data_IF_622723184163
#
_entry.id   IF_622723184163
#
_cell.length_a   1.000
_cell.length_b   1.000
_cell.length_c   1.000
_cell.angle_alpha   90.00
_cell.angle_beta   90.00
_cell.angle_gamma   90.00
#
_symmetry.space_group_name_H-M   'P 1'
#
loop_
_entity.id
_entity.type
_entity.pdbx_description
1 polymer ?
#
# COMPACT_ATOMS: atom_id res chain seq x y z
N UNK A 1 -1.20 7.90 68.70
CA UNK A 1 -1.99 7.30 67.56
C UNK A 1 -2.93 7.95 66.70
N UNK A 2 -2.16 8.26 65.71
CA UNK A 2 -3.10 8.59 64.17
C UNK A 2 -2.44 7.82 63.19
N UNK A 3 -3.38 7.93 62.28
CA UNK A 3 -3.49 7.26 61.06
C UNK A 3 -3.46 8.17 60.08
N UNK A 4 -2.45 7.96 59.27
CA UNK A 4 -2.50 8.77 57.98
C UNK A 4 -2.94 7.79 56.73
N UNK A 5 -3.86 8.08 56.10
CA UNK A 5 -4.44 7.35 55.19
C UNK A 5 -3.84 7.99 53.66
N UNK A 6 -2.94 7.22 53.08
CA UNK A 6 -2.47 7.41 51.46
C UNK A 6 -3.72 7.19 50.87
N UNK A 7 -3.53 8.19 50.33
CA UNK A 7 -4.62 8.12 48.99
C UNK A 7 -3.74 8.02 47.81
N UNK A 8 -4.13 7.14 47.35
CA UNK A 8 -3.82 6.43 45.83
C UNK A 8 -4.13 6.76 44.94
N UNK A 9 -3.62 7.60 44.23
CA UNK A 9 -4.68 8.35 42.86
C UNK A 9 -4.35 7.15 41.46
N UNK A 10 -4.80 5.83 41.64
CA UNK A 10 -5.56 5.53 40.36
C UNK A 10 -5.35 6.67 39.37
N UNK A 11 -3.96 6.96 38.54
CA UNK A 11 -3.99 7.69 37.41
C UNK A 11 -5.39 6.87 36.01
N UNK A 12 -6.46 7.36 35.74
CA UNK A 12 -7.41 6.95 35.03
C UNK A 12 -6.70 7.15 32.83
N UNK A 13 -5.33 7.34 33.19
CA UNK A 13 -4.75 8.01 32.13
C UNK A 13 -4.88 6.37 30.74
N UNK A 14 -5.27 5.29 30.90
CA UNK A 14 -4.67 4.93 29.72
C UNK A 14 -6.23 4.73 29.00
N UNK A 15 -7.67 5.24 29.26
CA UNK A 15 -8.55 5.32 28.28
C UNK A 15 -8.62 6.58 27.58
N UNK A 16 -8.14 7.89 28.37
CA UNK A 16 -7.93 9.29 27.48
C UNK A 16 -6.75 9.32 26.49
N UNK A 17 -5.54 8.06 26.89
CA UNK A 17 -4.36 8.63 25.27
C UNK A 17 -4.99 7.44 24.40
N UNK A 18 -5.89 6.36 24.71
CA UNK A 18 -6.24 5.22 23.69
C UNK A 18 -7.41 6.16 22.80
N UNK A 19 -8.22 6.85 23.50
CA UNK A 19 -9.38 8.05 22.76
C UNK A 19 -8.64 9.14 21.87
N UNK A 20 -6.97 9.27 22.35
CA UNK A 20 -6.65 10.45 21.69
C UNK A 20 -5.78 9.47 20.08
N UNK A 21 -5.10 8.49 21.03
CA UNK A 21 -4.64 7.94 19.37
C UNK A 21 -6.01 7.54 18.50
N UNK A 22 -7.12 6.65 18.99
CA UNK A 22 -8.09 6.69 18.30
C UNK A 22 -8.25 7.72 17.28
N UNK A 23 -8.72 8.93 17.64
CA UNK A 23 -8.80 9.96 17.06
C UNK A 23 -6.98 10.31 15.62
N UNK A 24 -6.16 10.42 16.32
CA UNK A 24 -5.36 10.22 15.44
C UNK A 24 -5.31 9.19 14.49
N UNK A 25 -5.79 8.13 14.11
CA UNK A 25 -5.78 7.51 12.91
C UNK A 25 -6.99 7.40 12.18
N UNK A 26 -8.01 8.40 12.20
CA UNK A 26 -8.96 8.14 11.73
C UNK A 26 -8.62 8.67 9.97
N UNK A 27 -7.82 9.27 9.45
CA UNK A 27 -7.05 9.06 7.93
C UNK A 27 -6.86 7.85 7.41
N UNK A 28 -6.01 7.19 8.66
CA UNK A 28 -5.90 5.84 7.95
C UNK A 28 -6.97 4.42 9.08
N UNK A 29 -7.99 4.44 8.47
CA UNK A 29 -9.26 3.86 9.32
C UNK A 29 -9.51 2.61 8.90
N UNK A 30 -9.24 2.15 7.44
CA UNK A 30 -9.70 1.12 6.88
C UNK A 30 -8.47 0.40 6.81
N UNK A 31 -7.79 1.06 6.43
CA UNK A 31 -5.97 0.50 6.22
C UNK A 31 -5.73 -0.03 7.83
N UNK A 32 -5.90 0.62 8.95
CA UNK A 32 -5.48 0.01 10.20
C UNK A 32 -6.53 -0.84 10.48
N UNK A 33 -7.83 -1.32 10.00
CA UNK A 33 -8.66 -2.47 10.20
C UNK A 33 -8.06 -3.30 9.50
N UNK A 34 -7.99 -2.97 8.40
CA UNK A 34 -7.70 -4.20 7.62
C UNK A 34 -5.99 -4.56 7.99
N UNK A 35 -4.98 -4.16 8.11
CA UNK A 35 -3.77 -4.29 8.67
C UNK A 35 -4.05 -4.75 10.48
N UNK A 36 -4.83 -4.46 11.49
CA UNK A 36 -5.44 -4.76 12.57
C UNK A 36 -6.10 -6.16 12.65
N UNK A 37 -6.57 -7.10 11.87
CA UNK A 37 -7.19 -7.92 11.45
C UNK A 37 -6.01 -9.58 11.76
N UNK A 38 -4.94 -8.67 11.35
CA UNK A 38 -3.61 -9.73 11.33
C UNK A 38 -2.75 -9.57 12.38
N UNK A 39 -2.57 -8.64 13.14
CA UNK A 39 -2.15 -7.87 14.25
C UNK A 39 -0.97 -7.18 13.78
N UNK A 40 -1.08 -6.64 12.47
CA UNK A 40 0.04 -5.82 12.54
C UNK A 40 -0.39 -4.37 11.78
N UNK A 41 -0.41 -3.87 13.48
CA UNK A 41 -0.31 -2.14 13.39
C UNK A 41 0.64 -1.70 13.79
N UNK A 42 1.92 -0.82 12.65
CA UNK A 42 3.15 -0.52 13.57
C UNK A 42 3.05 0.27 14.73
N UNK A 43 2.13 1.04 15.22
CA UNK A 43 2.26 1.94 16.09
C UNK A 43 1.77 1.59 17.18
N UNK A 44 1.15 0.08 17.44
CA UNK A 44 1.00 -0.86 18.37
C UNK A 44 2.39 -1.49 18.56
N UNK A 45 3.56 -1.07 18.35
CA UNK A 45 4.55 -2.42 18.15
C UNK A 45 4.64 -2.47 20.23
N UNK A 46 5.02 -1.40 20.53
CA UNK A 46 5.41 -1.32 22.03
C UNK A 46 4.33 -2.10 22.87
N UNK A 47 3.32 -1.72 22.47
CA UNK A 47 1.94 -2.36 23.43
C UNK A 47 1.22 -3.31 23.32
N UNK A 48 2.07 -4.43 22.08
CA UNK A 48 1.44 -5.60 21.24
C UNK A 48 1.20 -6.41 22.17
N UNK A 49 -0.24 -6.94 22.56
CA UNK A 49 -0.43 -8.16 23.67
C UNK A 49 0.35 -9.69 23.45
N UNK A 50 0.37 -10.11 24.10
CA UNK A 50 1.65 -11.24 23.65
C UNK A 50 0.32 -12.47 22.63
N UNK A 51 -0.89 -12.61 22.35
CA UNK A 51 -1.30 -13.28 21.38
C UNK A 51 -1.69 -12.37 20.28
N UNK A 52 -1.57 -11.53 20.27
CA UNK A 52 -1.10 -10.86 18.69
C UNK A 52 -0.16 -11.22 18.20
N UNK A 53 1.03 -11.33 18.98
CA UNK A 53 2.32 -12.32 18.26
C UNK A 53 2.06 -13.49 18.30
N UNK A 54 1.80 -14.11 19.05
CA UNK A 54 1.51 -15.54 18.16
C UNK A 54 0.43 -15.98 17.30
N UNK A 55 -0.57 -15.00 17.06
CA UNK A 55 -1.05 -14.78 15.62
C UNK A 55 -0.49 -14.69 14.59
N UNK A 56 0.44 -13.40 14.25
CA UNK A 56 1.66 -13.07 13.93
C UNK A 56 2.58 -14.79 13.08
N UNK A 57 2.97 -15.25 14.68
CA UNK A 57 3.44 -16.17 14.38
C UNK A 57 2.87 -17.59 13.52
N UNK A 58 1.78 -17.80 13.81
CA UNK A 58 0.92 -18.81 13.53
C UNK A 58 0.73 -18.36 11.59
N UNK A 59 0.17 -17.04 11.54
CA UNK A 59 0.00 -16.51 9.64
C UNK A 59 1.21 -16.61 8.95
N UNK A 60 2.71 -16.80 10.19
CA UNK A 60 3.87 -16.87 8.96
C UNK A 60 4.36 -18.32 8.65
N UNK A 61 3.93 -19.27 9.62
CA UNK A 61 4.03 -20.69 9.57
C UNK A 61 3.24 -21.00 8.84
N UNK A 62 1.59 -20.96 8.57
CA UNK A 62 0.41 -21.38 8.23
C UNK A 62 1.37 -21.13 5.84
N UNK A 63 1.49 -19.68 6.20
CA UNK A 63 2.47 -18.80 4.81
C UNK A 63 3.12 -20.16 4.00
N UNK A 64 4.33 -20.01 5.01
CA UNK A 64 5.25 -21.07 4.77
C UNK A 64 4.98 -22.49 4.70
N UNK A 65 3.91 -23.14 5.15
CA UNK A 65 3.72 -24.64 4.66
C UNK A 65 2.73 -24.13 2.93
N UNK A 66 1.91 -23.72 3.03
CA UNK A 66 1.26 -23.93 1.75
C UNK A 66 2.13 -22.93 0.84
N UNK A 67 3.45 -22.11 0.81
CA UNK A 67 4.60 -22.06 0.18
C UNK A 67 5.08 -22.93 -0.70
N UNK A 68 5.59 -23.86 0.44
CA UNK A 68 6.50 -25.55 0.37
C UNK A 68 5.56 -26.33 -0.57
N UNK A 69 4.15 -25.93 -0.24
CA UNK A 69 3.24 -27.21 -0.84
C UNK A 69 2.87 -27.10 -2.11
N UNK A 70 2.82 -25.67 -2.32
CA UNK A 70 2.03 -25.36 -4.15
C UNK A 70 2.77 -25.36 -4.26
N UNK A 71 4.97 -24.82 -4.19
CA UNK A 71 6.42 -25.27 -4.62
C UNK A 71 6.14 -26.53 -5.14
N UNK A 72 6.16 -27.11 -3.91
CA UNK A 72 6.46 -29.14 -4.30
C UNK A 72 5.44 -29.42 -5.15
N UNK A 73 4.25 -29.29 -5.04
CA UNK A 73 3.32 -29.70 -6.30
C UNK A 73 3.52 -28.81 -7.67
N UNK A 74 3.85 -27.87 -7.77
CA UNK A 74 4.15 -27.23 -9.41
C UNK A 74 5.21 -28.50 -9.65
N UNK A 75 6.71 -29.04 -9.02
CA UNK A 75 7.45 -28.98 -9.19
C UNK A 75 7.13 -30.64 -9.42
N UNK A 76 6.59 -31.40 -8.80
CA UNK A 76 5.67 -32.77 -9.11
C UNK A 76 5.05 -32.96 -10.10
N UNK A 77 4.01 -31.94 -10.73
CA UNK A 77 3.46 -32.02 -11.99
C UNK A 77 4.44 -31.39 -12.92
N UNK A 78 5.25 -30.63 -13.01
CA UNK A 78 6.32 -30.86 -13.94
C UNK A 78 7.24 -32.08 -14.51
N UNK A 79 7.58 -32.67 -13.00
CA UNK A 79 8.35 -33.60 -13.26
C UNK A 79 7.30 -34.83 -14.41
N UNK A 80 5.88 -35.23 -14.12
CA UNK A 80 4.74 -36.12 -14.55
C UNK A 80 4.42 -35.22 -15.98
N UNK A 81 5.40 -34.47 -16.61
CA UNK A 81 5.01 -33.92 -17.49
C UNK A 81 3.66 -33.11 -17.89
N UNK A 82 2.92 -32.44 -16.96
CA UNK A 82 1.75 -32.00 -16.95
C UNK A 82 2.27 -30.62 -16.58
N UNK A 83 2.19 -29.77 -17.63
CA UNK A 83 2.84 -28.15 -17.90
C UNK A 83 1.45 -27.69 -17.29
N UNK A 84 0.05 -27.94 -17.29
CA UNK A 84 -0.89 -27.18 -17.24
C UNK A 84 -0.89 -26.97 -16.04
N UNK A 85 -0.99 -28.04 -15.09
CA UNK A 85 -1.49 -28.27 -13.57
C UNK A 85 0.38 -27.83 -13.38
N UNK A 86 1.50 -28.11 -13.48
CA UNK A 86 2.31 -27.04 -13.20
C UNK A 86 1.99 -25.43 -12.91
N UNK A 87 1.56 -24.79 -14.42
CA UNK A 87 1.60 -23.10 -14.60
C UNK A 87 0.29 -22.80 -13.82
N UNK A 88 -0.81 -23.29 -13.71
CA UNK A 88 -1.91 -23.14 -12.38
C UNK A 88 -1.04 -23.13 -10.68
N UNK A 89 -0.29 -23.95 -10.69
CA UNK A 89 0.50 -23.68 -9.22
C UNK A 89 1.31 -22.44 -9.02
N UNK A 90 1.69 -22.22 -10.14
CA UNK A 90 2.58 -20.97 -10.07
C UNK A 90 2.44 -19.28 -9.62
N UNK A 91 1.15 -18.85 -10.03
CA UNK A 91 0.58 -18.32 -9.44
C UNK A 91 -0.05 -17.98 -8.13
N UNK A 92 -0.87 -18.97 -7.53
CA UNK A 92 -0.59 -19.10 -6.00
C UNK A 92 0.28 -18.83 -5.30
N UNK A 93 1.31 -19.63 -5.47
CA UNK A 93 2.81 -19.64 -4.90
C UNK A 93 3.40 -18.48 -5.10
N UNK A 94 3.72 -17.08 -5.86
CA UNK A 94 4.35 -15.76 -6.23
C UNK A 94 3.45 -15.30 -5.21
N UNK A 95 2.15 -15.30 -5.49
CA UNK A 95 1.09 -15.29 -4.41
C UNK A 95 1.23 -14.78 -2.88
N UNK A 96 1.49 -16.12 -2.52
CA UNK A 96 1.87 -16.67 -0.92
C UNK A 96 3.56 -16.30 -1.14
N UNK A 97 4.09 -16.32 -1.49
CA UNK A 97 5.71 -16.08 -1.38
C UNK A 97 5.69 -14.07 -1.27
N UNK A 98 4.76 -13.78 -2.10
CA UNK A 98 5.04 -11.96 -1.67
C UNK A 98 4.02 -11.94 -0.63
N UNK A 99 2.98 -12.46 -0.20
CA UNK A 99 2.24 -12.15 1.27
C UNK A 99 3.36 -12.46 2.41
N UNK A 100 4.21 -12.99 2.65
CA UNK A 100 4.84 -13.83 2.97
C UNK A 100 6.23 -12.63 3.52
N UNK A 101 6.50 -12.59 2.55
CA UNK A 101 8.03 -11.60 2.44
C UNK A 101 7.05 -9.88 2.79
N UNK A 102 6.38 -9.52 2.01
CA UNK A 102 5.31 -8.22 2.76
C UNK A 102 5.26 -8.41 4.04
N UNK A 103 4.76 -9.43 4.71
CA UNK A 103 4.48 -9.71 6.38
C UNK A 103 6.35 -9.51 6.92
N UNK A 104 7.58 -10.06 6.24
CA UNK A 104 8.62 -10.03 7.06
C UNK A 104 8.99 -8.57 6.87
N UNK A 105 9.00 -8.06 5.84
CA UNK A 105 9.07 -6.31 5.65
C UNK A 105 8.59 -5.30 6.33
N UNK A 106 7.14 -5.81 6.78
CA UNK A 106 6.49 -4.96 7.62
C UNK A 106 6.87 -4.69 8.79
N UNK A 107 7.50 -5.82 9.50
CA UNK A 107 8.01 -6.61 10.62
C UNK A 107 9.37 -5.23 11.12
N UNK A 108 10.42 -6.19 9.48
CA UNK A 108 11.34 -5.73 9.79
C UNK A 108 11.74 -3.93 9.16
N UNK A 109 10.81 -2.80 9.00
CA UNK A 109 10.60 -1.87 8.93
C UNK A 109 9.61 -1.49 9.77
N UNK A 110 9.08 -2.22 11.10
CA UNK A 110 8.26 -1.60 11.66
C UNK A 110 8.23 -0.10 12.55
N UNK A 111 9.59 0.15 12.66
CA UNK A 111 9.98 1.28 13.21
C UNK A 111 10.03 2.42 12.73
N UNK A 112 10.60 1.89 10.90
CA UNK A 112 10.19 3.40 10.31
C UNK A 112 9.35 3.41 9.70
N UNK A 113 8.00 2.74 9.50
CA UNK A 113 6.32 2.90 9.25
C UNK A 113 6.27 3.52 10.60
N UNK A 114 6.34 3.24 11.68
CA UNK A 114 5.86 3.91 13.05
C UNK A 114 6.17 5.32 13.29
N UNK A 115 7.31 5.78 12.68
CA UNK A 115 8.25 7.14 12.76
C UNK A 115 7.62 7.98 11.46
N UNK A 116 6.83 7.43 10.30
CA UNK A 116 6.80 8.22 9.28
C UNK A 116 4.94 8.54 9.61
N UNK A 117 4.26 7.21 10.48
CA UNK A 117 2.65 8.02 10.70
C UNK A 117 2.67 8.74 12.00
N UNK A 118 3.72 8.71 13.31
CA UNK A 118 3.85 9.48 13.99
C UNK A 118 4.23 11.35 13.58
N UNK A 119 5.10 11.06 12.64
CA UNK A 119 5.65 12.46 11.71
C UNK A 119 4.30 12.87 11.12
N UNK A 120 3.43 12.10 10.54
CA UNK A 120 1.69 12.64 9.62
C UNK A 120 1.02 12.59 11.29
N UNK A 121 1.10 12.41 12.01
CA UNK A 121 0.25 12.63 13.07
C UNK A 121 0.50 13.99 13.61
N UNK A 122 1.79 14.54 14.03
CA UNK A 122 1.79 15.33 14.48
C UNK A 122 1.83 16.73 13.42
N UNK A 123 2.20 16.45 11.91
CA UNK A 123 1.33 17.55 11.07
C UNK A 123 0.04 17.34 10.76
N UNK A 124 -0.77 16.62 10.90
CA UNK A 124 -2.17 16.84 11.49
C UNK A 124 -2.64 17.64 12.38
N UNK A 125 -1.83 17.79 13.23
CA UNK A 125 -1.93 18.68 15.07
C UNK A 125 -1.98 19.96 14.73
N UNK A 126 -1.20 20.05 13.52
CA UNK A 126 -0.73 21.21 13.58
C UNK A 126 -1.20 22.01 12.34
N UNK A 127 -2.73 20.77 11.99
CA UNK A 127 -3.32 21.69 10.42
C UNK A 127 -4.00 22.79 10.76
N UNK A 128 -3.72 23.59 9.43
CA UNK A 128 -4.43 25.04 9.37
C UNK A 128 -5.58 24.66 8.84
N UNK A 129 -6.81 25.55 9.11
CA UNK A 129 -8.27 24.97 8.96
C UNK A 129 -8.70 25.84 7.13
N UNK A 130 -7.34 25.88 6.21
CA UNK A 130 -7.40 26.15 4.91
C UNK A 130 -7.48 24.82 4.35
N UNK A 131 -6.71 24.19 4.66
CA UNK A 131 -6.21 22.64 4.67
C UNK A 131 -6.80 21.56 4.90
N UNK A 132 -7.61 21.44 5.98
CA UNK A 132 -8.70 20.30 6.75
C UNK A 132 -9.55 20.08 5.16
N UNK A 133 -9.83 20.93 4.27
CA UNK A 133 -11.04 20.70 3.31
C UNK A 133 -9.77 19.59 2.07
N UNK A 134 -8.64 19.82 1.79
CA UNK A 134 -7.39 18.79 1.16
C UNK A 134 -7.52 17.55 2.00
N UNK A 135 -7.09 17.85 3.22
CA UNK A 135 -6.68 16.79 3.75
C UNK A 135 -8.32 15.66 4.17
N UNK A 136 -9.21 15.89 4.13
CA UNK A 136 -10.20 15.17 4.09
C UNK A 136 -10.84 14.63 2.68
N UNK A 137 -10.65 15.22 1.68
CA UNK A 137 -10.23 15.13 0.44
C UNK A 137 -9.54 14.09 0.16
N UNK A 138 -8.33 14.07 0.21
CA UNK A 138 -6.88 13.26 -0.05
C UNK A 138 -7.58 11.56 1.13
N UNK A 139 -8.10 11.90 2.43
CA UNK A 139 -8.52 10.61 3.28
C UNK A 139 -9.49 10.21 2.78
N UNK A 140 -10.56 10.56 2.34
CA UNK A 140 -11.51 9.91 1.47
C UNK A 140 -11.38 9.27 0.27
N UNK A 141 -10.17 10.17 -0.71
CA UNK A 141 -9.97 9.23 -2.13
C UNK A 141 -8.95 7.89 -1.44
N UNK A 142 -8.46 8.18 -0.02
CA UNK A 142 -7.34 6.98 0.32
C UNK A 142 -8.29 5.95 0.95
N UNK A 143 -9.58 6.13 1.60
CA UNK A 143 -10.20 4.85 1.96
C UNK A 143 -10.87 4.44 0.65
N UNK A 144 -10.79 4.83 -0.62
CA UNK A 144 -11.75 4.75 -1.28
C UNK A 144 -10.95 3.65 -2.21
N UNK A 145 -9.79 4.42 -2.49
CA UNK A 145 -8.94 3.36 -3.06
C UNK A 145 -8.46 1.96 -2.24
N UNK A 146 -8.58 2.27 -1.18
CA UNK A 146 -8.11 1.12 0.16
C UNK A 146 -9.43 0.33 0.21
N UNK A 147 -10.85 0.40 -0.14
CA UNK A 147 -11.74 -0.24 -0.11
C UNK A 147 -11.79 -1.05 -1.56
N UNK A 148 -11.69 -0.54 -2.70
CA UNK A 148 -11.73 -1.25 -3.52
C UNK A 148 -10.24 -2.20 -3.95
N UNK A 149 -8.98 -1.57 -3.96
CA UNK A 149 -8.69 -2.36 -4.02
C UNK A 149 -8.58 -3.39 -2.63
N UNK A 150 -9.05 -3.48 -1.63
CA UNK A 150 -9.55 -4.51 -0.79
C UNK A 150 -10.54 -5.74 -1.06
N UNK A 151 -11.48 -5.17 -2.01
CA UNK A 151 -12.88 -6.10 -2.85
C UNK A 151 -12.58 -6.12 -3.99
N UNK A 152 -11.41 -5.98 -4.82
CA UNK A 152 -10.85 -6.27 -6.07
C UNK A 152 -10.00 -8.05 -5.62
N UNK A 153 -8.98 -7.63 -4.47
CA UNK A 153 -8.35 -8.57 -3.96
C UNK A 153 -9.25 -9.67 -3.48
N UNK A 154 -10.54 -9.13 -2.56
CA UNK A 154 -11.22 -10.50 -2.26
C UNK A 154 -12.35 -11.09 -2.95
N UNK A 155 -12.95 -10.15 -3.70
CA UNK A 155 -13.31 -10.86 -5.08
C UNK A 155 -12.43 -12.11 -5.81
N UNK A 156 -11.31 -11.67 -6.03
CA UNK A 156 -10.41 -12.59 -6.93
C UNK A 156 -10.07 -14.05 -6.19
N UNK A 157 -9.80 -14.15 -4.62
CA UNK A 157 -9.58 -15.23 -3.92
C UNK A 157 -10.94 -15.72 -4.14
N UNK A 158 -11.78 -15.15 -4.01
CA UNK A 158 -13.30 -15.88 -3.54
C UNK A 158 -13.79 -16.78 -4.98
N UNK A 159 -13.37 -16.27 -5.93
CA UNK A 159 -13.41 -16.77 -7.31
C UNK A 159 -12.71 -18.33 -7.06
N UNK A 160 -11.43 -17.95 -6.52
CA UNK A 160 -9.98 -19.43 -6.57
C UNK A 160 -11.21 -20.61 -5.97
N UNK A 161 -11.69 -19.83 -4.76
CA UNK A 161 -11.79 -20.68 -3.55
C UNK A 161 -13.07 -21.68 -3.78
N UNK A 162 -14.13 -20.41 -4.99
CA UNK A 162 -15.11 -21.31 -4.76
C UNK A 162 -15.26 -22.23 -6.77
N UNK A 163 -14.74 -21.42 -7.44
CA UNK A 163 -14.47 -22.63 -8.65
C UNK A 163 -14.16 -23.73 -8.90
N UNK A 164 -13.38 -24.64 -7.89
CA UNK A 164 -13.03 -25.62 -7.91
C UNK A 164 -14.96 -26.69 -7.11
N UNK A 165 -15.18 -26.31 -6.12
CA UNK A 165 -16.81 -26.56 -5.87
C UNK A 165 -17.90 -26.36 -6.84
N UNK A 166 -18.03 -25.35 -7.96
CA UNK A 166 -18.84 -25.20 -9.06
C UNK A 166 -18.16 -26.39 -9.85
N UNK A 167 -17.22 -26.45 -10.46
CA UNK A 167 -16.68 -27.84 -11.26
C UNK A 167 -16.83 -28.87 -10.76
N UNK A 168 -17.13 -29.74 -9.39
CA UNK A 168 -17.43 -30.66 -8.69
C UNK A 168 -18.89 -30.84 -8.72
N UNK A 169 -19.27 -29.72 -8.57
CA UNK A 169 -21.17 -29.90 -8.78
C UNK A 169 -21.50 -29.94 -10.23
N UNK A 170 -20.90 -28.86 -11.06
CA UNK A 170 -21.15 -29.31 -12.81
C UNK A 170 -21.11 -30.88 -12.79
N UNK A 171 -19.38 -31.72 -12.63
CA UNK A 171 -19.26 -32.78 -13.31
C UNK A 171 -20.33 -33.78 -12.02
N UNK A 172 -20.59 -33.38 -11.04
CA UNK A 172 -21.70 -34.33 -10.18
C UNK A 172 -23.00 -34.25 -11.53
N UNK A 173 -23.63 -33.14 -11.79
CA UNK A 173 -24.68 -33.02 -12.12
C UNK A 173 -24.99 -33.86 -13.51
N UNK A 174 -23.74 -33.68 -14.35
CA UNK A 174 -23.30 -34.66 -15.82
C UNK A 174 -22.83 -36.15 -15.08
N UNK A 175 -23.21 -36.33 -14.46
CA UNK A 175 -23.34 -37.99 -13.97
C UNK A 175 -21.81 -38.60 -13.77
N UNK A 176 -20.95 -37.89 -14.02
CA UNK A 176 -19.32 -37.89 -13.72
C UNK A 176 -19.20 -38.81 -12.53
N UNK A 177 -19.22 -40.15 -12.44
CA UNK A 177 -18.58 -41.08 -11.26
C UNK A 177 -17.47 -41.55 -11.25
N UNK A 178 -16.02 -41.79 -10.23
CA UNK A 178 -16.20 -41.12 -9.41
C UNK A 178 -15.79 -39.86 -9.10
N UNK A 179 -16.71 -38.97 -8.36
CA UNK A 179 -16.49 -37.25 -7.88
C UNK A 179 -15.54 -37.20 -7.13
N UNK A 180 -14.35 -37.03 -8.76
CA UNK A 180 -12.83 -35.90 -8.42
C UNK A 180 -13.35 -35.25 -7.07
N UNK A 181 -12.59 -34.74 -5.96
CA UNK A 181 -12.53 -33.72 -4.63
C UNK A 181 -11.05 -32.61 -5.51
N UNK A 182 -11.68 -31.52 -5.93
CA UNK A 182 -10.92 -30.71 -6.33
C UNK A 182 -10.50 -29.70 -5.20
N UNK A 183 -9.31 -29.56 -4.72
CA UNK A 183 -9.16 -28.10 -3.89
C UNK A 183 -8.59 -26.46 -4.39
N UNK A 184 -9.20 -25.50 -3.54
CA UNK A 184 -9.01 -24.70 -3.85
C UNK A 184 -7.67 -23.92 -4.19
N UNK A 185 -6.57 -24.60 -3.89
CA UNK A 185 -5.68 -24.42 -4.35
C UNK A 185 -4.48 -25.91 -4.27
N UNK A 186 -3.71 -26.29 -5.72
CA UNK A 186 -3.07 -27.54 -5.50
C UNK A 186 -2.08 -27.71 -4.85
N UNK A 187 -1.63 -28.45 -4.03
CA UNK A 187 -0.79 -28.37 -2.68
C UNK A 187 -0.62 -29.93 -2.57
N UNK A 188 1.00 -30.05 -2.51
CA UNK A 188 1.14 -31.51 -2.55
C UNK A 188 0.80 -32.08 -0.45
N UNK A 189 0.51 -32.72 -0.37
CA UNK A 189 -0.41 -33.33 0.69
C UNK A 189 0.56 -34.62 0.98
N UNK A 190 1.11 -35.20 2.11
CA UNK A 190 1.24 -35.66 2.42
C UNK A 190 0.08 -37.93 2.64
N UNK A 191 -0.85 -37.10 2.49
CA UNK A 191 -2.12 -37.80 2.96
C UNK A 191 -3.02 -37.41 1.33
N UNK A 192 -4.36 -38.83 1.29
CA UNK A 192 -4.75 -38.54 0.08
C UNK A 192 -6.20 -37.33 0.30
N UNK A 193 -6.24 -36.79 -0.10
CA UNK A 193 -7.17 -35.37 -0.44
C UNK A 193 -8.79 -36.11 -0.76
N UNK A 194 -8.78 -37.20 -1.30
CA UNK A 194 -10.01 -37.63 -1.75
C UNK A 194 -10.56 -38.30 -0.65
N UNK A 195 -10.24 -38.22 0.66
CA UNK A 195 -11.38 -38.45 1.85
C UNK A 195 -11.83 -37.52 2.26
N UNK A 196 -13.10 -37.91 2.57
CA UNK A 196 -13.77 -36.69 2.69
C UNK A 196 -13.66 -35.91 4.20
N UNK A 197 -12.92 -36.74 4.75
CA UNK A 197 -12.19 -35.69 6.25
C UNK A 197 -11.12 -35.11 5.88
N UNK A 198 -10.61 -35.29 5.19
CA UNK A 198 -9.03 -34.39 4.90
C UNK A 198 -9.14 -33.97 4.24
N UNK A 199 -10.10 -34.16 3.24
CA UNK A 199 -10.43 -33.17 2.22
C UNK A 199 -11.25 -31.65 2.58
N UNK A 200 -11.84 -32.01 3.89
CA UNK A 200 -12.71 -30.53 3.80
C UNK A 200 -11.42 -29.81 5.19
N UNK A 201 -11.27 -30.69 6.33
CA UNK A 201 -9.72 -30.06 6.97
C UNK A 201 -8.93 -29.34 6.26
N UNK A 202 -8.17 -29.74 5.20
CA UNK A 202 -7.42 -29.20 4.01
C UNK A 202 -8.10 -28.11 3.10
N UNK A 203 -9.23 -27.85 3.21
CA UNK A 203 -10.05 -26.82 2.49
C UNK A 203 -10.33 -25.50 3.22
N UNK A 204 -10.40 -25.87 4.58
CA UNK A 204 -10.39 -25.03 6.01
C UNK A 204 -9.36 -24.60 6.14
N UNK A 205 -8.01 -25.09 5.96
CA UNK A 205 -6.92 -24.77 6.13
C UNK A 205 -6.67 -23.64 5.08
N UNK A 206 -6.58 -24.18 3.82
CA UNK A 206 -6.45 -23.63 2.78
C UNK A 206 -7.20 -21.81 2.49
N UNK A 207 -8.54 -22.29 3.07
CA UNK A 207 -9.36 -20.51 2.75
C UNK A 207 -8.48 -19.81 4.02
N UNK A 208 -8.43 -20.25 5.39
CA UNK A 208 -7.36 -19.66 6.35
C UNK A 208 -6.13 -19.05 5.91
N UNK A 209 -5.75 -19.66 5.41
CA UNK A 209 -4.44 -19.57 4.62
C UNK A 209 -4.53 -18.61 3.89
N UNK A 210 -5.33 -18.11 2.67
CA UNK A 210 -5.86 -17.49 1.95
C UNK A 210 -5.96 -15.59 2.40
N UNK A 211 -6.73 -15.49 3.72
CA UNK A 211 -7.21 -15.02 4.44
C UNK A 211 -5.52 -13.88 5.07
N UNK A 212 -4.27 -14.31 5.34
CA UNK A 212 -3.39 -13.45 5.84
C UNK A 212 -2.98 -13.10 4.55
N UNK A 213 -3.02 -13.81 3.37
CA UNK A 213 -2.38 -13.13 1.88
C UNK A 213 -2.75 -11.98 1.78
N UNK A 214 -4.09 -11.92 1.81
CA UNK A 214 -5.11 -11.45 1.25
C UNK A 214 -4.81 -9.47 1.80
N UNK A 215 -4.62 -9.92 2.85
CA UNK A 215 -4.47 -9.01 3.93
C UNK A 215 -3.24 -8.34 4.16
N UNK A 216 -2.36 -9.02 4.13
CA UNK A 216 -0.52 -8.30 4.05
C UNK A 216 -0.49 -7.77 2.96
N UNK A 217 -1.33 -8.12 1.86
CA UNK A 217 -0.87 -7.08 0.08
C UNK A 217 -2.07 -6.29 0.56
N UNK A 218 -3.36 -5.81 0.74
CA UNK A 218 -4.08 -5.20 0.50
C UNK A 218 -3.57 -4.30 1.68
N UNK A 219 -3.55 -4.35 2.82
CA UNK A 219 -3.31 -3.97 3.97
C UNK A 219 -1.81 -2.63 3.51
N UNK A 220 -0.66 -3.40 3.10
CA UNK A 220 0.45 -2.95 2.76
C UNK A 220 0.13 -1.82 1.95
N UNK A 221 -0.20 -2.18 0.35
CA UNK A 221 -0.34 -1.61 -0.44
C UNK A 221 -1.52 -0.09 -0.05
N UNK A 222 -2.53 -0.56 0.90
CA UNK A 222 -3.09 0.67 1.00
C UNK A 222 -3.15 1.59 1.77
N UNK A 223 -1.87 1.06 2.39
CA UNK A 223 -1.09 2.09 3.69
C UNK A 223 0.05 3.14 2.90
N UNK A 224 0.72 2.38 2.11
CA UNK A 224 1.70 3.22 1.36
C UNK A 224 0.67 4.28 0.63
N UNK A 225 -0.38 3.70 -0.25
CA UNK A 225 -0.79 4.22 -1.45
C UNK A 225 -1.79 5.65 -0.40
N UNK A 226 -2.06 5.57 1.09
CA UNK A 226 -2.85 6.37 1.53
C UNK A 226 -1.98 7.32 2.31
N UNK A 227 -0.77 6.88 2.77
CA UNK A 227 0.52 7.70 3.10
C UNK A 227 0.98 8.60 2.03
N UNK A 228 0.90 7.66 0.58
CA UNK A 228 1.65 8.72 -1.14
C UNK A 228 0.46 10.00 -1.01
N UNK A 229 -0.87 9.91 -1.01
CA UNK A 229 -1.68 10.67 -1.15
C UNK A 229 -2.22 12.19 0.02
N UNK A 230 -1.55 11.79 1.35
CA UNK A 230 -1.52 12.61 2.04
C UNK A 230 -0.32 13.54 2.17
N UNK A 231 0.83 13.26 1.65
CA UNK A 231 2.24 13.55 1.04
C UNK A 231 1.53 14.56 0.23
N UNK A 232 0.98 14.01 -0.94
CA UNK A 232 0.64 14.92 -2.02
C UNK A 232 -0.26 15.91 -1.54
N UNK A 233 -1.66 15.59 -0.52
CA UNK A 233 -2.00 16.74 -0.15
C UNK A 233 -1.14 18.03 0.57
N UNK A 234 -0.62 17.21 1.13
CA UNK A 234 0.49 18.65 1.81
C UNK A 234 1.43 19.28 0.60
N UNK A 235 1.15 18.70 -0.27
CA UNK A 235 2.74 19.90 -1.49
C UNK A 235 1.28 21.22 -2.31
N UNK A 236 0.24 20.16 -1.96
CA UNK A 236 -0.78 21.27 -2.64
C UNK A 236 -1.40 22.33 -1.90
N UNK A 237 -1.59 21.91 -0.28
CA UNK A 237 -1.30 22.95 0.77
C UNK A 237 -0.09 23.85 0.73
N UNK A 238 1.14 23.69 0.62
CA UNK A 238 1.74 24.86 0.58
C UNK A 238 1.65 25.83 -0.65
N UNK A 239 0.97 24.85 -1.71
CA UNK A 239 0.95 25.82 -2.82
C UNK A 239 -0.33 26.65 -3.05
N UNK A 240 -1.07 26.58 -2.03
CA UNK A 240 -2.18 27.45 -1.71
C UNK A 240 -1.77 28.82 -0.46
N UNK A 241 -0.92 27.82 0.32
CA UNK A 241 -0.19 29.08 1.04
C UNK A 241 0.57 29.95 0.55
N UNK A 242 1.33 29.82 -0.35
CA UNK A 242 2.00 30.71 -1.17
C UNK A 242 1.15 31.34 -2.26
N UNK A 243 0.25 30.91 -3.08
CA UNK A 243 -0.43 32.03 -3.63
C UNK A 243 -1.66 32.50 -2.68
N UNK A 244 -2.14 32.11 -1.31
CA UNK A 244 -2.91 32.86 -0.69
C UNK A 244 -2.08 33.46 -0.13
N UNK A 245 -0.80 33.89 0.36
CA UNK A 245 0.31 34.95 0.80
C UNK A 245 0.39 35.54 -0.79
N UNK A 246 0.71 35.45 -1.81
CA UNK A 246 0.83 36.40 -3.04
C UNK A 246 -0.49 36.84 -2.90
N UNK A 247 -1.68 36.23 -3.19
CA UNK A 247 -2.98 37.41 -3.87
C UNK A 247 -3.08 38.24 -2.24
N UNK A 248 -2.59 37.81 -0.98
CA UNK A 248 -2.79 39.05 -0.15
C UNK A 248 -2.31 40.23 -0.07
N UNK A 249 -0.60 40.40 -0.81
CA UNK A 249 -0.25 41.39 -1.32
C UNK A 249 -1.15 42.15 -2.53
N UNK A 250 -1.67 42.93 -2.22
CA UNK A 250 -2.58 44.15 -2.83
C UNK A 250 -1.41 44.62 -3.63
N UNK A 251 -2.27 44.91 -4.62
CA UNK A 251 -1.07 45.78 -6.06
C UNK A 251 -1.02 47.32 -5.22
N UNK A 252 -1.84 47.78 -4.28
CA UNK A 252 -1.96 48.65 -3.77
C UNK A 252 -1.20 49.26 -2.04
N UNK A 253 -0.50 47.71 -1.76
CA UNK A 253 0.36 47.99 -0.50
C UNK A 253 1.87 48.26 -0.85
N UNK A 254 2.17 49.52 -0.49
CA UNK A 254 2.97 50.02 -0.53
C UNK A 254 4.28 49.72 -0.58
N UNK A 255 5.11 50.02 -1.41
CA UNK A 255 6.80 49.80 -1.65
C UNK A 255 7.01 50.19 0.15
N UNK A 256 7.31 49.42 0.53
CA UNK A 256 8.51 49.90 1.65
C UNK A 256 7.95 50.08 2.71
N UNK A 257 7.02 49.32 3.33
CA UNK A 257 6.05 48.99 4.82
C UNK A 257 7.32 48.38 5.98
N UNK A 258 8.16 48.57 6.49
CA UNK A 258 9.06 47.30 7.35
C UNK A 258 8.01 46.71 7.91
N UNK A 259 7.11 47.25 8.51
CA UNK A 259 5.96 45.64 8.76
C UNK A 259 5.83 44.44 8.10
N UNK A 260 5.53 45.24 6.85
CA UNK A 260 4.47 43.91 5.72
C UNK A 260 5.79 42.96 5.58
N UNK A 261 6.93 43.67 5.35
CA UNK A 261 7.91 42.53 4.81
C UNK A 261 8.27 42.02 5.59
N UNK A 262 8.52 42.20 7.33
CA UNK A 262 8.64 41.22 8.13
C UNK A 262 7.40 40.40 8.36
N UNK A 263 6.10 40.83 8.43
CA UNK A 263 5.31 39.49 7.96
C UNK A 263 5.48 39.01 6.96
N UNK A 264 5.31 39.23 5.72
CA UNK A 264 5.75 38.30 5.04
C UNK A 264 7.16 37.44 5.03
N UNK A 265 7.95 37.88 5.54
CA UNK A 265 9.16 37.30 5.87
C UNK A 265 9.01 36.36 6.52
N UNK A 266 8.22 36.38 7.77
CA UNK A 266 8.26 35.46 9.27
C UNK A 266 6.99 34.33 8.03
N UNK A 267 5.94 34.59 7.47
CA UNK A 267 5.32 33.48 6.48
C UNK A 267 5.84 32.76 5.85
N UNK A 268 7.05 33.25 5.44
CA UNK A 268 7.77 32.48 4.02
C UNK A 268 8.42 31.76 4.61
N UNK A 269 9.13 31.93 5.98
CA UNK A 269 10.17 31.24 6.86
C UNK A 269 9.11 29.79 7.46
N UNK A 270 7.94 30.17 7.56
CA UNK A 270 7.21 29.09 7.78
C UNK A 270 6.88 27.99 7.51
N UNK A 271 6.92 28.67 5.99
CA UNK A 271 6.25 27.88 4.77
C UNK A 271 7.28 26.99 4.10
N UNK A 272 8.46 27.93 4.35
CA UNK A 272 10.02 27.04 3.95
C UNK A 272 10.28 26.01 4.79
N UNK A 273 9.88 26.04 6.39
CA UNK A 273 10.25 25.21 7.09
C UNK A 273 9.19 23.87 7.05
N UNK A 274 8.35 24.34 6.70
CA UNK A 274 6.90 23.44 6.42
C UNK A 274 7.37 21.96 5.14
N UNK A 275 8.21 23.28 4.23
CA UNK A 275 8.03 22.45 2.83
C UNK A 275 9.20 21.53 2.73
N UNK A 276 10.57 22.38 3.75
CA UNK A 276 11.62 20.74 4.19
C UNK A 276 10.94 19.77 4.92
N UNK A 277 10.06 20.00 5.42
CA UNK A 277 9.47 18.71 6.37
C UNK A 277 8.94 17.87 6.02
N UNK A 278 8.16 18.56 5.01
CA UNK A 278 7.78 17.60 3.61
C UNK A 278 8.52 16.43 2.79
N UNK A 279 9.31 17.58 2.70
CA UNK A 279 10.80 16.77 1.44
C UNK A 279 11.11 15.52 2.74
N UNK A 280 11.22 16.15 4.19
CA UNK A 280 11.95 14.93 4.99
C UNK A 280 11.41 13.73 4.98
N UNK A 281 10.28 14.31 5.01
CA UNK A 281 8.75 13.26 5.11
C UNK A 281 8.51 12.03 3.99
N UNK A 282 9.00 12.85 2.69
CA UNK A 282 9.04 11.55 1.17
C UNK A 282 10.64 10.50 1.87
N UNK A 283 11.37 11.17 2.05
CA UNK A 283 12.81 10.60 2.89
C UNK A 283 12.38 9.59 3.50
N UNK A 284 11.63 9.87 4.72
CA UNK A 284 11.11 8.45 5.52
C UNK A 284 10.90 7.65 4.86
N UNK A 285 9.08 8.42 3.77
CA UNK A 285 8.03 6.89 3.38
C UNK A 285 9.23 5.93 2.20
N UNK A 286 10.19 7.00 1.53
CA UNK A 286 11.07 6.15 0.80
C UNK A 286 11.86 4.79 1.64
N UNK A 287 12.42 5.02 2.57
CA UNK A 287 13.36 4.86 3.31
C UNK A 287 12.29 3.29 4.15
N UNK A 288 11.40 3.51 4.33
CA UNK A 288 10.56 2.91 5.50
C UNK A 288 9.82 2.07 4.36
N UNK A 289 9.22 2.14 3.28
CA UNK A 289 8.37 1.14 2.13
C UNK A 289 9.62 0.73 1.06
N UNK A 290 10.74 1.32 0.91
CA UNK A 290 11.40 0.50 -0.27
C UNK A 290 11.55 -0.53 -0.52
N UNK A 291 11.57 -1.43 0.45
CA UNK A 291 11.37 -3.05 0.32
C UNK A 291 9.97 -3.58 0.00
N UNK A 292 8.78 -2.80 0.35
CA UNK A 292 7.47 -3.20 -0.28
C UNK A 292 7.56 -2.90 -1.70
N UNK A 293 8.42 -1.54 -1.76
CA UNK A 293 7.77 -0.82 -3.17
C UNK A 293 8.26 -1.94 -4.33
N UNK A 294 9.81 -2.52 -4.16
CA UNK A 294 10.20 -3.23 -4.98
C UNK A 294 10.15 -4.99 -4.86
N UNK A 295 9.41 -5.41 -4.47
CA UNK A 295 9.04 -6.27 -3.92
C UNK A 295 7.02 -6.62 -4.85
N UNK A 296 6.19 -5.57 -4.54
CA UNK A 296 5.35 -5.44 -5.34
C UNK A 296 5.54 -5.16 -6.94
N UNK A 297 6.43 -4.47 -7.57
CA UNK A 297 6.96 -4.34 -8.68
C UNK A 297 7.48 -5.17 -9.41
N UNK A 298 8.24 -5.94 -8.15
CA UNK A 298 8.41 -7.38 -9.23
C UNK A 298 7.87 -8.69 -9.05
N UNK A 299 6.85 -8.44 -7.70
CA UNK A 299 5.77 -9.83 -8.04
C UNK A 299 4.85 -9.29 -9.08
N UNK A 300 4.26 -8.31 -9.30
CA UNK A 300 3.19 -8.23 -9.99
C UNK A 300 3.78 -8.26 -11.62
N UNK A 301 5.15 -7.95 -12.25
CA UNK A 301 5.85 -7.91 -13.52
C UNK A 301 5.76 -9.59 -13.69
N UNK A 302 6.38 -10.76 -12.56
CA UNK A 302 6.26 -12.51 -12.64
C UNK A 302 4.83 -12.52 -12.91
N UNK A 303 3.91 -12.41 -11.91
CA UNK A 303 2.67 -12.58 -12.19
C UNK A 303 2.08 -12.09 -13.47
N UNK A 304 1.89 -10.95 -13.71
CA UNK A 304 1.54 -10.71 -15.20
C UNK A 304 2.15 -11.65 -16.30
N UNK A 305 3.45 -11.74 -16.22
CA UNK A 305 3.85 -13.33 -16.99
C UNK A 305 3.00 -14.18 -16.97
N UNK A 306 3.20 -15.11 -15.79
CA UNK A 306 2.41 -16.45 -15.53
C UNK A 306 1.19 -16.00 -16.50
N UNK A 307 0.49 -15.21 -15.83
CA UNK A 307 -0.92 -14.64 -16.02
C UNK A 307 -0.95 -15.26 -17.82
N UNK A 308 -0.33 -14.17 -18.52
CA UNK A 308 -0.20 -13.68 -20.12
C UNK A 308 -0.34 -15.63 -20.40
N UNK A 309 0.59 -16.21 -19.81
CA UNK A 309 1.00 -18.23 -20.02
C UNK A 309 -0.80 -18.49 -20.33
N UNK A 310 -0.65 -18.75 -18.79
CA UNK A 310 -2.28 -19.16 -18.14
C UNK A 310 -3.06 -18.94 -19.08
N UNK A 311 -3.78 -17.42 -19.65
CA UNK A 311 -4.80 -17.00 -20.62
C UNK A 311 -4.75 -17.70 -21.88
N UNK A 312 -3.47 -18.07 -22.28
CA UNK A 312 -2.97 -18.58 -23.83
C UNK A 312 -3.53 -20.58 -23.52
N UNK A 313 -2.51 -20.65 -22.57
CA UNK A 313 -2.60 -22.46 -22.02
C UNK A 313 -3.82 -23.08 -21.92
N UNK A 314 -4.90 -22.79 -20.54
CA UNK A 314 -5.93 -22.74 -19.82
C UNK A 314 -6.57 -22.85 -20.84
N UNK A 315 -7.83 -23.75 -20.66
CA UNK A 315 -8.89 -23.97 -21.04
C UNK A 315 -10.12 -23.99 -20.40
N UNK A 316 -11.33 -23.28 -20.53
CA UNK A 316 -13.06 -23.53 -19.39
C UNK A 316 -12.90 -22.61 -18.50
N UNK A 317 -13.23 -23.09 -17.57
CA UNK A 317 -13.72 -22.03 -15.88
C UNK A 317 -12.58 -21.69 -15.65
N UNK A 318 -11.12 -22.03 -15.40
CA UNK A 318 -10.24 -21.81 -14.70
C UNK A 318 -10.03 -20.35 -15.52
N UNK A 319 -9.94 -20.24 -16.77
CA UNK A 319 -9.33 -18.93 -17.48
C UNK A 319 -10.40 -17.59 -16.53
N UNK A 320 -11.42 -17.75 -16.31
CA UNK A 320 -12.21 -16.79 -15.69
C UNK A 320 -11.70 -16.25 -13.97
N UNK A 321 -11.14 -17.41 -13.93
CA UNK A 321 -10.48 -16.79 -12.21
C UNK A 321 -9.11 -15.54 -12.90
N UNK A 322 -8.15 -15.79 -13.45
CA UNK A 322 -7.23 -15.70 -13.72
C UNK A 322 -6.93 -14.18 -14.50
N UNK A 323 -8.54 -13.72 -15.24
CA UNK A 323 -8.65 -11.98 -15.81
C UNK A 323 -9.01 -10.97 -14.60
N UNK A 324 -10.07 -11.72 -13.69
CA UNK A 324 -9.80 -10.25 -12.46
C UNK A 324 -8.89 -10.28 -11.58
N UNK A 325 -7.77 -11.32 -11.69
CA UNK A 325 -6.56 -11.15 -10.52
C UNK A 325 -5.24 -10.50 -11.72
N UNK A 326 -5.61 -11.05 -12.66
CA UNK A 326 -4.68 -9.81 -13.62
C UNK A 326 -5.12 -8.57 -14.09
N UNK A 327 -6.25 -8.36 -13.70
CA UNK A 327 -7.17 -6.62 -13.78
C UNK A 327 -6.67 -5.89 -12.32
N UNK A 328 -6.92 -6.73 -11.55
CA UNK A 328 -6.20 -6.29 -9.84
C UNK A 328 -4.60 -5.82 -9.24
N UNK A 329 -3.72 -6.87 -10.06
CA UNK A 329 -2.79 -6.57 -9.71
C UNK A 329 -2.14 -5.95 -10.82
N UNK A 330 -2.82 -5.79 -12.02
CA UNK A 330 -2.32 -4.28 -12.96
C UNK A 330 -2.94 -2.41 -12.42
N UNK A 331 -4.11 -2.34 -11.39
CA UNK A 331 -4.58 -1.70 -10.81
C UNK A 331 -3.47 -1.73 -9.59
N UNK A 332 -3.06 -2.02 -8.87
CA UNK A 332 -2.10 -2.11 -7.83
C UNK A 332 -1.06 -1.63 -8.76
N UNK A 333 -0.34 -1.90 -9.74
CA UNK A 333 1.03 -1.83 -10.35
C UNK A 333 0.57 -0.17 -10.32
N UNK A 334 -0.71 0.23 -11.15
CA UNK A 334 -1.03 1.81 -11.62
C UNK A 334 -1.09 2.31 -10.45
N UNK A 335 -1.45 2.19 -9.33
CA UNK A 335 -2.01 2.76 -8.25
C UNK A 335 -0.51 3.28 -7.74
N UNK A 336 0.77 2.44 -7.48
CA UNK A 336 2.23 2.74 -6.99
C UNK A 336 2.92 3.75 -7.83
N UNK A 337 2.74 3.49 -9.59
CA UNK A 337 3.19 4.53 -10.22
C UNK A 337 2.28 5.81 -10.46
N UNK A 338 1.34 6.28 -9.99
CA UNK A 338 0.46 7.00 -10.04
C UNK A 338 1.01 7.77 -8.56
N UNK A 339 1.09 6.94 -7.68
CA UNK A 339 1.40 7.49 -6.06
C UNK A 339 2.57 8.54 -6.29
N UNK A 340 3.73 7.79 -6.83
CA UNK A 340 4.87 8.26 -7.51
C UNK A 340 4.54 9.43 -8.25
N UNK A 341 4.17 9.08 -9.31
CA UNK A 341 4.10 10.66 -9.87
C UNK A 341 3.07 11.64 -9.57
N UNK A 342 2.44 11.69 -8.89
CA UNK A 342 1.54 12.67 -8.51
C UNK A 342 2.30 13.59 -7.07
N UNK A 343 3.08 12.78 -6.55
CA UNK A 343 3.94 13.46 -5.40
C UNK A 343 5.25 14.04 -6.14
N UNK A 344 6.06 13.45 -7.35
CA UNK A 344 7.15 14.26 -7.65
C UNK A 344 6.25 15.45 -8.89
N UNK A 345 5.21 15.75 -9.35
CA UNK A 345 4.51 16.65 -10.13
C UNK A 345 3.86 17.25 -8.96
N UNK A 346 3.74 17.00 -7.50
CA UNK A 346 3.29 18.13 -7.21
C UNK A 346 4.44 19.02 -6.04
N UNK A 347 5.62 17.76 -5.74
CA UNK A 347 6.86 18.82 -5.24
C UNK A 347 7.28 19.84 -6.38
N UNK A 348 7.26 20.06 -8.01
CA UNK A 348 7.63 20.45 -8.88
C UNK A 348 7.15 21.41 -9.10
N UNK A 349 5.58 21.62 -8.78
CA UNK A 349 4.64 22.86 -9.03
C UNK A 349 4.73 23.34 -8.21
N UNK A 350 5.31 23.51 -7.37
CA UNK A 350 5.93 24.40 -5.96
C UNK A 350 6.67 25.28 -6.74
N UNK A 351 7.57 25.16 -7.38
CA UNK A 351 8.70 25.79 -8.25
C UNK A 351 7.34 26.89 -9.00
N UNK A 352 6.29 26.82 -9.29
CA UNK A 352 5.74 27.72 -10.46
C UNK A 352 5.40 28.62 -9.56
N UNK A 353 4.77 28.37 -8.37
CA UNK A 353 3.78 29.10 -7.57
C UNK A 353 4.76 29.78 -6.70
N UNK A 354 6.01 29.57 -6.54
CA UNK A 354 7.12 30.36 -6.15
C UNK A 354 7.89 31.17 -6.68
N UNK A 355 7.83 31.35 -8.01
CA UNK A 355 8.09 32.12 -9.25
C UNK A 355 7.46 33.41 -9.40
N UNK A 356 6.03 32.37 -9.54
CA UNK A 356 4.90 34.19 -9.63
C UNK A 356 4.47 34.68 -8.38
N UNK A 357 5.32 34.50 -7.08
CA UNK A 357 5.40 35.66 -6.17
C UNK A 357 6.08 36.58 -5.94
N UNK A 358 5.68 37.68 -5.87
CA UNK A 358 6.19 39.12 -6.36
C UNK A 358 7.39 39.31 -5.61
N UNK A 359 8.44 38.25 -5.44
CA UNK A 359 9.76 38.04 -4.46
C UNK A 359 10.59 39.57 -5.21
N UNK A 360 10.68 39.83 -6.31
CA UNK A 360 11.77 41.36 -6.71
C UNK A 360 11.13 42.39 -6.11
N UNK A 361 10.18 42.42 -5.26
CA UNK A 361 9.48 43.19 -4.81
C UNK A 361 10.16 43.62 -3.71
N UNK A 362 10.59 42.86 -3.01
CA UNK A 362 10.86 43.01 -1.59
C UNK A 362 12.66 42.78 -1.25
N UNK A 363 12.62 42.63 0.25
CA UNK A 363 14.22 42.69 0.89
C UNK A 363 15.23 41.62 0.41
N UNK A 364 16.51 41.81 0.56
CA UNK A 364 17.32 40.44 0.53
C UNK A 364 16.79 39.13 1.54
N UNK A 365 16.07 39.43 2.07
CA UNK A 365 16.20 37.72 2.77
C UNK A 365 15.07 36.90 2.13
N UNK A 366 13.42 37.33 1.98
CA UNK A 366 12.72 37.18 1.22
C UNK A 366 13.09 36.79 -0.25
N UNK A 367 13.57 37.93 -0.84
CA UNK A 367 14.21 37.43 -2.46
C UNK A 367 14.92 35.75 -1.98
N UNK A 368 16.01 36.06 -0.97
CA UNK A 368 16.80 34.38 -0.92
C UNK A 368 15.60 33.12 -0.76
N UNK A 369 14.69 33.78 0.35
CA UNK A 369 14.12 32.44 0.84
C UNK A 369 13.14 32.07 -0.53
N UNK A 370 12.37 32.88 -0.82
CA UNK A 370 11.40 32.21 -2.14
C UNK A 370 12.70 31.54 -3.53
N UNK A 371 13.58 32.18 -3.75
CA UNK A 371 14.69 31.66 -4.92
C UNK A 371 14.74 30.19 -4.40
N UNK A 372 15.69 30.14 -2.97
CA UNK A 372 16.16 28.24 -2.19
C UNK A 372 14.86 27.49 -2.47
N UNK A 373 13.63 28.48 -2.45
CA UNK A 373 12.55 27.33 -2.35
C UNK A 373 11.76 27.09 -4.16
N UNK A 374 12.32 27.78 -5.19
CA UNK A 374 12.69 27.66 -6.34
C UNK A 374 13.85 26.59 -6.76
N UNK A 375 14.85 26.78 -6.15
CA UNK A 375 15.89 26.33 -6.74
C UNK A 375 15.44 24.59 -6.21
N UNK A 376 15.09 24.69 -4.87
CA UNK A 376 14.74 22.89 -4.31
C UNK A 376 13.58 22.39 -5.23
N UNK A 377 12.41 23.25 -5.38
CA UNK A 377 11.37 22.83 -6.32
C UNK A 377 11.79 22.10 -7.55
N UNK A 378 12.57 22.37 -8.15
CA UNK A 378 13.22 22.04 -9.73
C UNK A 378 13.60 20.58 -9.24
N UNK A 379 13.85 19.79 -8.67
CA UNK A 379 14.38 18.42 -8.03
C UNK A 379 13.12 17.76 -7.37
N UNK A 380 12.22 17.25 -7.85
CA UNK A 380 11.60 16.68 -7.44
C UNK A 380 11.74 15.39 -6.39
N UNK A 381 10.33 15.61 -5.43
CA UNK A 381 10.69 14.78 -4.09
C UNK A 381 9.86 13.15 -4.77
N UNK A 382 10.92 12.40 -4.98
CA UNK A 382 10.24 11.08 -5.51
C UNK A 382 10.33 9.71 -4.26
N UNK A 383 9.53 8.82 -4.41
CA UNK A 383 9.25 8.17 -3.51
C UNK A 383 10.10 6.21 -4.26
N UNK A 384 11.52 7.02 -4.71
CA UNK A 384 12.39 5.71 -5.48
C UNK A 384 12.88 5.11 -4.45
N UNK A 385 12.70 3.95 -5.70
CA UNK A 385 13.53 2.80 -5.20
C UNK A 385 15.35 2.65 -5.49
N UNK A 386 16.01 1.83 -5.08
CA UNK A 386 17.76 2.19 -6.09
C UNK A 386 17.42 1.97 -6.91
N UNK A 387 16.50 0.89 -7.42
CA UNK A 387 16.85 0.59 -8.89
C UNK A 387 15.58 1.32 -10.01
N UNK A 388 15.19 1.89 -10.23
CA UNK A 388 13.94 2.84 -10.62
C UNK A 388 13.23 3.60 -10.00
N UNK A 389 12.84 4.59 -11.24
CA UNK A 389 11.72 5.54 -10.57
C UNK A 389 10.33 5.11 -10.28
N UNK A 390 9.04 5.31 -9.46
CA UNK A 390 7.86 4.70 -9.49
C UNK A 390 7.28 5.95 -10.37
N UNK A 391 6.84 5.51 -11.58
CA UNK A 391 6.56 6.47 -12.39
C UNK A 391 5.71 6.11 -13.25
N UNK A 392 4.43 7.10 -13.86
CA UNK A 392 3.84 6.25 -15.14
C UNK A 392 4.56 5.90 -16.12
N UNK A 393 5.89 6.53 -16.25
CA UNK A 393 6.64 6.05 -17.70
C UNK A 393 7.17 4.39 -17.21
N UNK A 394 7.60 4.13 -15.79
CA UNK A 394 7.69 3.24 -15.39
C UNK A 394 6.65 1.99 -16.12
N UNK A 395 5.87 2.41 -15.30
CA UNK A 395 4.08 1.24 -15.46
C UNK A 395 4.03 1.80 -17.07
N UNK A 396 4.10 2.34 -18.18
CA UNK A 396 3.99 2.33 -19.13
C UNK A 396 4.71 1.60 -19.87
N UNK A 397 5.99 1.37 -19.41
CA UNK A 397 7.08 1.09 -19.98
C UNK A 397 6.93 -1.36 -19.55
N UNK A 398 5.99 -0.91 -18.71
CA UNK A 398 5.86 -2.69 -18.40
C UNK A 398 4.82 -2.91 -19.03
N UNK A 399 3.54 -2.37 -19.08
CA UNK A 399 2.61 -2.48 -20.01
C UNK A 399 3.19 -3.07 -21.44
N UNK A 400 3.85 -2.51 -21.85
CA UNK A 400 3.99 -2.57 -23.31
C UNK A 400 4.76 -3.86 -23.08
N UNK A 401 5.73 -3.51 -22.83
CA UNK A 401 6.94 -5.26 -22.60
C UNK A 401 5.68 -6.46 -22.74
N UNK A 402 4.84 -6.56 -21.40
CA UNK A 402 3.86 -7.62 -21.29
C UNK A 402 2.95 -7.51 -22.59
N UNK A 403 2.55 -6.71 -23.32
CA UNK A 403 1.74 -6.74 -24.27
C UNK A 403 2.72 -7.00 -25.32
N UNK A 404 4.01 -6.71 -25.34
CA UNK A 404 4.66 -7.64 -26.57
C UNK A 404 4.89 -9.10 -26.42
N UNK A 405 5.12 -9.34 -25.21
CA UNK A 405 5.20 -10.50 -25.26
C UNK A 405 4.37 -11.74 -25.42
N UNK A 406 2.72 -10.98 -24.86
CA UNK A 406 1.71 -11.82 -25.28
C UNK A 406 1.61 -11.93 -26.64
N UNK A 407 2.25 -11.12 -27.00
CA UNK A 407 2.16 -11.26 -29.17
C UNK A 407 2.55 -11.73 -29.57
N UNK A 408 4.06 -11.52 -28.93
CA UNK A 408 4.76 -12.94 -29.19
C UNK A 408 4.61 -14.42 -29.13
N UNK A 409 4.13 -15.23 -27.93
CA UNK A 409 3.97 -16.16 -27.48
C UNK A 409 2.49 -16.99 -28.40
N UNK A 410 2.16 -15.22 -28.70
CA UNK A 410 0.98 -15.84 -29.06
C UNK A 410 1.45 -16.19 -30.44
N UNK A 411 2.16 -15.43 -31.78
CA UNK A 411 3.06 -16.02 -32.62
C UNK A 411 3.54 -17.40 -32.99
N UNK A 412 3.77 -18.29 -31.28
CA UNK A 412 4.81 -18.58 -31.47
C UNK A 412 3.41 -20.31 -31.39
N UNK A 413 2.68 -20.24 -30.39
CA UNK A 413 1.40 -21.40 -29.94
C UNK A 413 -0.10 -21.08 -31.17
#
# INVERSE_FOLDING_TARGET
MVKTSAVIHFSNQPKLDDTRRGRKWNIFRLQRKILLIFGLWPADRLVRPWYVKVLIGINLVTLAICMVGEFLHGLYAYQDGDLSESIESICPTVARISGFLRMLFYLINEDKIDGVLTNIGELLRNEHPRESSINKRMTALGQQFTFYLFLMMFFAACLYGVTPFFIMSYNWWQGQRPLVKLLPFKLALPYDSQNSFYFTLTTVFLNYASAPTITSQSGSDALFSGVCLYVYGQFQAIKLEVESLSSSLNARSLKGSPFETDRVNLALRRISKRHQQIIDLVAEVRTAFAPNVLLVYTATAIIMCIVCVALLVVEGIYKLTYLPYAFAELTLLFLYSYSGTIIRDASEAVQTVAYDFPWYRYDRNTRHLIQMMMIRAQHGSNVDVPFFETSMASFSAIVRTASSYITLMKSFL
#
